data_IF_802101013789
#
_entry.id   IF_802101013789
#
_cell.length_a   1.000
_cell.length_b   1.000
_cell.length_c   1.000
_cell.angle_alpha   90.00
_cell.angle_beta   90.00
_cell.angle_gamma   90.00
#
_symmetry.space_group_name_H-M   'P 1'
#
loop_
_entity.id
_entity.type
_entity.pdbx_description
1 polymer ?
#
# COMPACT_ATOMS: atom_id res chain seq x y z
N UNK A 1 9.57 -2.30 2.88
CA UNK A 1 8.56 -2.20 2.24
C UNK A 1 8.89 -1.61 0.58
N UNK A 2 9.32 -1.10 0.10
CA UNK A 2 9.37 -1.05 -0.91
C UNK A 2 9.61 -1.91 -2.06
N UNK A 3 10.50 -3.33 -1.94
CA UNK A 3 10.83 -3.90 -2.40
C UNK A 3 9.11 -5.17 -2.11
N UNK A 4 8.79 -5.42 -1.65
CA UNK A 4 7.12 -6.35 -1.50
C UNK A 4 6.40 -5.41 -1.90
N UNK A 5 6.01 -4.39 -2.84
CA UNK A 5 5.35 -3.68 -3.62
C UNK A 5 5.69 -3.47 -5.04
N UNK A 6 6.73 -3.53 -5.04
CA UNK A 6 7.90 -3.28 -6.70
C UNK A 6 7.74 -5.09 -7.40
N UNK A 7 7.76 -5.75 -6.25
CA UNK A 7 8.02 -7.24 -7.03
C UNK A 7 6.73 -7.55 -7.14
N UNK A 8 5.76 -6.89 -7.68
CA UNK A 8 4.53 -7.66 -8.06
C UNK A 8 4.08 -7.85 -9.59
N UNK A 9 3.30 -8.85 -9.79
CA UNK A 9 3.34 -8.88 -11.18
C UNK A 9 2.92 -7.64 -12.22
N UNK A 10 4.01 -7.75 -13.06
CA UNK A 10 3.59 -5.97 -14.37
C UNK A 10 2.16 -6.50 -14.66
N UNK A 11 1.39 -7.45 -14.82
CA UNK A 11 -0.33 -7.18 -14.89
C UNK A 11 -1.18 -6.55 -13.98
N UNK A 12 -0.34 -6.62 -12.56
CA UNK A 12 -0.84 -5.80 -11.52
C UNK A 12 -0.68 -4.24 -11.63
N UNK A 13 1.10 -3.86 -11.85
CA UNK A 13 1.48 -2.81 -11.84
C UNK A 13 1.03 -1.67 -12.76
N UNK A 14 0.28 -2.07 -14.13
CA UNK A 14 -0.40 -1.65 -14.81
C UNK A 14 -1.78 -1.37 -14.55
N UNK A 15 -2.30 -2.04 -13.67
CA UNK A 15 -3.30 -1.41 -12.96
C UNK A 15 -3.78 -1.06 -11.85
N UNK A 16 -2.50 -0.37 -11.58
CA UNK A 16 -2.42 -0.04 -9.79
C UNK A 16 -1.75 1.18 -9.66
N UNK A 17 -1.68 2.45 -9.21
CA UNK A 17 -0.34 3.65 -9.20
C UNK A 17 0.02 3.30 -7.77
N UNK A 18 1.44 3.02 -7.49
CA UNK A 18 1.97 2.90 -6.11
C UNK A 18 2.72 4.39 -5.88
N UNK A 19 2.09 4.60 -4.81
CA UNK A 19 2.90 5.88 -4.34
C UNK A 19 3.50 5.50 -2.91
N UNK A 20 4.68 6.34 -2.74
CA UNK A 20 5.74 5.55 -1.91
C UNK A 20 5.79 7.02 -0.85
N UNK A 21 5.30 6.83 0.18
CA UNK A 21 5.66 7.89 1.29
C UNK A 21 6.62 7.83 2.32
N UNK A 22 7.77 8.64 2.58
CA UNK A 22 8.87 8.73 3.41
C UNK A 22 8.29 9.67 4.94
N UNK A 23 8.43 8.81 5.82
CA UNK A 23 7.93 9.18 7.27
C UNK A 23 9.03 10.23 8.08
N UNK A 24 10.10 10.60 7.28
CA UNK A 24 10.94 11.47 7.66
C UNK A 24 10.87 12.74 6.71
N UNK A 25 9.74 13.08 5.97
CA UNK A 25 9.05 14.16 5.20
C UNK A 25 7.84 14.62 5.79
N UNK A 26 7.46 15.69 5.47
CA UNK A 26 6.32 15.98 5.69
C UNK A 26 5.37 15.50 5.12
N UNK A 27 5.14 15.23 4.11
CA UNK A 27 4.05 14.99 2.93
C UNK A 27 4.43 13.78 3.73
N UNK A 28 5.01 12.82 3.93
CA UNK A 28 5.05 11.58 3.96
C UNK A 28 3.83 11.39 5.75
N UNK A 29 4.40 12.43 6.71
CA UNK A 29 3.39 12.65 7.95
C UNK A 29 1.92 12.67 7.21
N UNK A 30 1.89 14.02 6.26
CA UNK A 30 0.63 14.13 6.43
C UNK A 30 -0.35 13.27 5.82
N UNK A 31 0.28 12.72 4.72
CA UNK A 31 -0.26 11.36 4.34
C UNK A 31 -0.29 10.37 5.23
N UNK A 32 0.58 9.79 6.20
CA UNK A 32 0.28 9.25 7.07
C UNK A 32 -1.31 9.66 8.07
N UNK A 33 -1.18 10.46 8.44
CA UNK A 33 -2.44 11.14 8.90
C UNK A 33 -3.76 11.26 8.37
N UNK A 34 -3.83 11.55 7.26
CA UNK A 34 -4.82 11.82 6.24
C UNK A 34 -5.63 10.26 6.03
N UNK A 35 -4.49 9.49 5.85
CA UNK A 35 -4.96 7.76 6.08
C UNK A 35 -5.18 7.35 7.11
N UNK A 36 -5.27 7.87 8.38
CA UNK A 36 -5.71 7.59 9.63
C UNK A 36 -4.80 6.09 10.53
N UNK A 37 -3.42 6.07 9.55
CA UNK A 37 -2.92 5.07 9.71
C UNK A 37 -2.11 4.96 11.50
N UNK A 38 -2.23 4.21 12.16
CA UNK A 38 -1.42 4.02 13.71
C UNK A 38 -0.42 3.87 14.00
N UNK A 39 0.10 2.57 12.63
CA UNK A 39 1.78 2.00 13.09
C UNK A 39 2.01 1.27 11.90
N UNK A 40 3.54 2.07 11.42
CA UNK A 40 3.96 1.43 10.20
C UNK A 40 4.55 0.27 10.20
N UNK A 41 4.93 -0.51 9.39
CA UNK A 41 4.82 -0.22 8.19
C UNK A 41 2.97 -0.45 8.29
N UNK A 42 2.62 0.57 7.60
CA UNK A 42 1.29 0.85 6.60
C UNK A 42 0.96 0.89 4.96
N UNK A 43 -0.24 0.18 5.12
CA UNK A 43 -0.50 0.17 3.28
C UNK A 43 -1.73 0.65 2.71
N UNK A 44 -2.17 1.78 2.01
CA UNK A 44 -3.56 1.83 1.47
C UNK A 44 -3.60 1.81 0.37
N UNK A 45 -4.82 1.05 0.04
CA UNK A 45 -5.02 0.73 -1.75
C UNK A 45 -6.39 1.97 -1.74
N UNK A 46 -6.09 2.88 -2.78
CA UNK A 46 -7.34 4.06 -3.17
C UNK A 46 -7.68 5.12 -1.64
N UNK A 47 -6.75 4.97 -1.26
CA UNK A 47 -6.63 5.96 0.07
C UNK A 47 -7.62 4.75 1.39
N UNK A 48 -7.62 4.17 1.26
CA UNK A 48 -8.36 3.35 2.67
C UNK A 48 -7.30 2.56 3.58
N UNK A 49 -7.25 2.32 4.52
CA UNK A 49 -6.08 1.47 5.17
C UNK A 49 -6.64 -0.25 4.95
N UNK A 50 -5.40 -0.57 4.53
CA UNK A 50 -5.77 -2.11 3.91
C UNK A 50 -4.93 -3.11 4.88
N UNK A 51 -3.14 -2.69 5.23
CA UNK A 51 -2.84 -3.73 6.42
C UNK A 51 -2.25 -2.28 7.21
N UNK A 52 -1.78 -2.90 8.34
CA UNK A 52 -1.09 -2.04 9.57
C UNK A 52 -0.40 -2.80 9.98
N UNK A 53 0.67 -2.53 10.82
CA UNK A 53 1.89 -2.94 11.32
C UNK A 53 2.23 -4.81 11.37
N UNK A 54 1.94 -5.19 10.02
CA UNK A 54 2.31 -6.24 9.14
C UNK A 54 2.67 -5.88 7.80
N UNK A 55 4.25 -6.50 7.45
CA UNK A 55 4.16 -6.50 6.07
C UNK A 55 3.35 -7.64 5.33
N UNK A 56 2.22 -7.80 4.92
CA UNK A 56 2.10 -8.54 4.13
C UNK A 56 2.87 -9.01 2.87
N UNK A 57 2.58 -10.66 2.66
CA UNK A 57 3.43 -11.49 1.63
C UNK A 57 2.81 -10.94 0.71
N UNK A 58 3.54 -11.23 -0.84
CA UNK A 58 2.95 -10.38 -2.09
C UNK A 58 1.51 -10.94 -2.74
N UNK A 59 1.40 -12.17 -2.17
CA UNK A 59 0.18 -12.93 -2.90
C UNK A 59 -0.92 -12.21 -2.38
N UNK A 60 -1.36 -12.32 -0.69
CA UNK A 60 -2.46 -11.23 -0.13
C UNK A 60 -2.69 -9.81 -0.27
N UNK A 61 -1.35 -9.63 -0.80
CA UNK A 61 -1.27 -7.95 -1.41
C UNK A 61 -1.90 -7.87 -2.84
N UNK A 62 -2.01 -8.73 -3.71
CA UNK A 62 -2.05 -8.78 -5.05
C UNK A 62 -3.63 -9.39 -4.73
N UNK A 63 -3.98 -10.19 -4.25
CA UNK A 63 -5.18 -11.17 -3.91
C UNK A 63 -6.39 -9.66 -3.19
N UNK A 64 -5.85 -8.48 -2.64
CA UNK A 64 -6.66 -7.53 -1.87
C UNK A 64 -6.98 -6.86 -3.01
N UNK A 65 -6.04 -6.37 -4.18
CA UNK A 65 -5.74 -5.77 -5.03
C UNK A 65 -7.15 -6.48 -6.28
N UNK A 66 -6.69 -7.38 -6.94
CA UNK A 66 -7.91 -7.75 -7.39
C UNK A 66 -9.35 -8.30 -7.02
N UNK A 67 -9.14 -8.45 -5.70
CA UNK A 67 -10.41 -8.65 -4.98
C UNK A 67 -11.41 -6.99 -4.95
N UNK A 68 -10.65 -6.09 -4.99
CA UNK A 68 -11.07 -4.86 -5.12
C UNK A 68 -11.51 -4.26 -6.56
N UNK A 69 -10.38 -4.92 -7.36
CA UNK A 69 -11.16 -4.49 -9.14
C UNK A 69 -11.84 -5.02 -9.58
N UNK A 70 -12.20 -6.53 -8.98
CA UNK A 70 -13.26 -7.56 -9.28
C UNK A 70 -14.91 -7.51 -9.02
N UNK A 71 -14.68 -6.56 -8.00
CA UNK A 71 -16.14 -6.32 -7.53
C UNK A 71 -17.09 -4.66 -7.98
#
# INVERSE_FOLDING_TARGET
>A
MAESVKALPEEIQDLIEIREWDMRTREGVARFKELRAKMLPSVALNGRLVFEANIPPQEDLVQAIKDRYSG
#
